data_IF_997244725872
#
_entry.id   IF_997244725872
#
_cell.length_a   1.000
_cell.length_b   1.000
_cell.length_c   1.000
_cell.angle_alpha   90.00
_cell.angle_beta   90.00
_cell.angle_gamma   90.00
#
_symmetry.space_group_name_H-M   'P 1'
#
loop_
_entity.id
_entity.type
_entity.pdbx_description
1 polymer ?
#
# COMPACT_ATOMS: atom_id res chain seq x y z
N UNK A 1 11.64 15.29 6.62
CA UNK A 1 10.94 15.64 5.29
C UNK A 1 9.89 14.85 5.08
N UNK A 2 8.51 14.96 5.09
CA UNK A 2 7.02 14.40 5.01
C UNK A 2 7.28 14.12 3.25
N UNK A 3 6.70 12.97 2.87
CA UNK A 3 6.42 12.90 1.64
C UNK A 3 4.83 12.70 1.98
N UNK A 4 4.11 13.48 0.36
CA UNK A 4 2.60 13.40 0.21
C UNK A 4 2.59 12.89 -0.92
N UNK A 5 2.23 11.38 -0.70
CA UNK A 5 1.70 10.33 -1.85
C UNK A 5 0.31 10.31 -1.70
N UNK A 6 -0.70 10.89 -1.28
CA UNK A 6 -2.04 10.78 -1.50
C UNK A 6 -2.49 10.42 -2.94
N UNK A 7 -3.53 9.93 -3.18
CA UNK A 7 -4.25 9.13 -4.73
C UNK A 7 -2.84 8.83 -5.64
N UNK A 8 -1.75 8.39 -5.00
CA UNK A 8 -0.61 8.41 -5.88
C UNK A 8 -0.72 6.59 -6.48
N UNK A 9 -0.58 6.58 -7.72
CA UNK A 9 -0.49 5.12 -8.60
C UNK A 9 0.63 4.38 -8.35
N UNK A 10 0.84 3.46 -7.52
CA UNK A 10 2.07 2.21 -7.34
C UNK A 10 1.95 1.14 -7.88
N UNK A 11 0.98 0.86 -8.70
CA UNK A 11 0.63 -0.50 -9.20
C UNK A 11 1.74 -1.01 -9.99
N UNK A 12 1.70 -2.58 -9.56
CA UNK A 12 3.14 -3.09 -9.93
C UNK A 12 4.63 -2.35 -9.80
N UNK A 13 4.46 -1.63 -9.13
CA UNK A 13 5.78 -0.52 -8.80
C UNK A 13 6.77 -1.40 -7.74
N UNK A 14 7.67 -0.92 -7.97
CA UNK A 14 9.18 -1.62 -7.29
C UNK A 14 9.27 -0.77 -6.33
N UNK A 15 8.95 -1.25 -4.94
CA UNK A 15 8.79 -0.44 -3.55
C UNK A 15 10.50 -0.99 -2.62
N UNK A 16 10.52 -1.94 -2.99
CA UNK A 16 11.58 -3.01 -1.93
C UNK A 16 12.51 -1.78 -1.38
N UNK A 17 12.79 -1.85 -0.24
CA UNK A 17 13.39 -0.93 0.76
C UNK A 17 13.63 0.54 0.65
N UNK A 18 11.87 0.83 0.58
CA UNK A 18 11.70 1.97 -0.18
C UNK A 18 11.64 2.78 1.46
N UNK A 19 11.96 4.13 1.38
CA UNK A 19 11.47 5.01 3.00
C UNK A 19 10.14 5.52 2.80
N UNK A 20 9.17 4.74 3.06
CA UNK A 20 7.89 5.55 3.56
C UNK A 20 7.76 6.23 4.50
N UNK A 21 8.44 5.91 5.60
CA UNK A 21 8.61 6.83 6.91
C UNK A 21 7.95 8.52 6.95
N UNK A 22 6.88 8.17 8.18
CA UNK A 22 6.15 9.68 7.57
C UNK A 22 5.46 10.12 6.50
N UNK A 23 5.40 8.95 5.24
CA UNK A 23 4.56 9.79 4.39
C UNK A 23 3.26 9.14 4.52
N UNK A 24 2.26 10.33 3.41
CA UNK A 24 0.53 9.80 3.33
C UNK A 24 0.43 9.38 2.15
N UNK A 25 -0.21 8.00 2.38
CA UNK A 25 -0.54 6.73 1.54
C UNK A 25 -2.20 7.00 1.37
N UNK A 26 -2.64 8.13 1.77
CA UNK A 26 -4.13 7.87 1.76
C UNK A 26 -4.55 7.95 0.12
N UNK A 27 -5.78 7.21 0.07
CA UNK A 27 -5.98 6.78 -1.95
C UNK A 27 -5.50 6.40 -2.58
N UNK A 28 -3.67 5.78 -1.49
CA UNK A 28 -2.89 5.24 -2.77
C UNK A 28 -2.74 3.90 -3.52
N UNK A 29 -2.44 3.88 -4.56
CA UNK A 29 -2.93 2.28 -5.44
C UNK A 29 -1.31 1.52 -5.15
N UNK A 30 -1.96 0.35 -4.09
CA UNK A 30 -0.16 -0.57 -3.82
C UNK A 30 -0.73 -1.76 -4.75
N UNK A 31 -1.86 -2.08 -5.15
CA UNK A 31 -2.06 -3.13 -5.69
C UNK A 31 -1.09 -4.16 -7.17
N UNK A 32 -0.62 -5.00 -6.20
CA UNK A 32 0.70 -5.87 -6.90
C UNK A 32 2.28 -4.88 -6.58
N UNK A 33 2.33 -4.09 -5.82
CA UNK A 33 3.62 -3.30 -5.63
C UNK A 33 4.78 -4.31 -4.39
N UNK A 34 6.23 -4.06 -5.18
CA UNK A 34 6.49 -5.04 -4.18
C UNK A 34 7.32 -4.04 -3.21
N UNK A 35 6.90 -4.43 -2.28
CA UNK A 35 7.05 -3.77 -0.81
C UNK A 35 7.73 -4.70 0.42
N UNK A 36 8.55 -5.49 -0.25
CA UNK A 36 9.76 -6.10 0.83
C UNK A 36 10.78 -5.12 1.12
N UNK A 37 11.38 -5.57 2.65
CA UNK A 37 11.86 -4.79 3.18
C UNK A 37 11.53 -2.67 3.35
N UNK A 38 10.38 -2.45 2.59
CA UNK A 38 10.09 -1.51 2.49
C UNK A 38 9.52 -0.70 4.11
N UNK A 39 10.08 0.73 4.28
CA UNK A 39 9.68 0.97 5.68
C UNK A 39 7.93 1.83 5.41
N UNK A 40 6.97 1.26 6.76
CA UNK A 40 5.86 1.74 5.89
C UNK A 40 6.06 3.21 6.95
N UNK A 41 4.92 3.91 7.04
CA UNK A 41 4.80 5.16 7.73
C UNK A 41 4.68 5.38 8.99
N UNK A 42 4.24 4.28 9.42
CA UNK A 42 4.08 3.89 11.35
C UNK A 42 5.85 3.76 11.62
N UNK A 43 7.10 3.88 10.61
CA UNK A 43 7.88 3.37 10.89
C UNK A 43 8.35 1.68 11.24
N UNK A 44 7.43 1.05 10.81
CA UNK A 44 7.32 -0.74 10.66
C UNK A 44 7.99 -0.80 9.46
N UNK A 45 8.82 -1.76 9.36
CA UNK A 45 9.03 -2.84 7.85
C UNK A 45 7.71 -3.54 7.20
N UNK A 46 7.77 -3.55 6.18
CA UNK A 46 6.59 -4.32 5.69
C UNK A 46 6.72 -5.91 6.03
N UNK A 47 5.58 -6.23 6.21
CA UNK A 47 5.83 -7.62 6.42
C UNK A 47 4.52 -8.73 5.83
N UNK A 48 4.93 -9.70 5.08
CA UNK A 48 3.80 -10.48 3.87
C UNK A 48 2.76 -10.60 5.06
N UNK A 49 1.57 -10.19 4.87
CA UNK A 49 0.53 -10.44 5.02
C UNK A 49 -0.17 -9.18 5.94
N UNK A 50 0.71 -8.04 6.10
CA UNK A 50 0.16 -6.43 6.49
C UNK A 50 -0.85 -6.34 6.16
N UNK A 51 -2.08 -5.92 6.68
CA UNK A 51 -3.06 -4.66 6.50
C UNK A 51 -2.48 -3.46 5.93
N UNK A 52 -2.46 -3.44 4.49
CA UNK A 52 -2.17 -2.34 3.89
C UNK A 52 -3.54 -1.53 3.76
N UNK A 53 -4.36 -1.49 4.17
CA UNK A 53 -5.91 -0.87 3.89
C UNK A 53 -5.57 0.58 5.10
N UNK A 54 -5.15 0.42 6.19
CA UNK A 54 -4.94 1.17 7.58
C UNK A 54 -4.07 2.35 6.65
N UNK A 55 -2.91 2.12 5.88
CA UNK A 55 -2.25 3.41 5.60
C UNK A 55 -2.54 3.71 4.22
N UNK A 56 -3.69 3.07 3.15
CA UNK A 56 -3.79 3.03 2.03
C UNK A 56 -5.24 3.85 2.18
N UNK A 57 -5.96 3.64 2.75
CA UNK A 57 -7.82 3.94 2.83
C UNK A 57 -8.02 4.01 1.52
N UNK A 58 -7.99 3.20 0.53
CA UNK A 58 -8.59 3.87 -0.63
C UNK A 58 -9.45 2.96 -0.52
N UNK A 59 -10.95 3.90 -0.96
CA UNK A 59 -12.50 3.43 -0.90
C UNK A 59 -12.68 2.03 -0.51
N UNK A 60 -12.71 1.40 0.00
CA UNK A 60 -13.50 0.04 0.66
C UNK A 60 -13.07 -0.98 -1.22
N UNK A 61 -12.46 -2.20 -0.86
CA UNK A 61 -12.36 -2.90 -1.96
C UNK A 61 -13.81 -3.23 -2.27
N UNK A 62 -14.61 -2.54 -3.17
CA UNK A 62 -15.70 -3.16 -4.00
C UNK A 62 -16.12 -4.22 -3.67
N UNK A 63 -16.59 -5.09 -3.13
CA UNK A 63 -17.31 -6.52 -2.79
C UNK A 63 -17.71 -6.83 -4.52
N UNK A 64 -17.33 -6.40 -5.60
CA UNK A 64 -18.17 -7.14 -6.72
C UNK A 64 -17.45 -8.12 -7.46
N UNK A 65 -15.89 -8.00 -7.12
CA UNK A 65 -15.32 -9.64 -7.67
C UNK A 65 -15.26 -11.05 -6.22
N UNK A 66 -16.83 -11.45 -6.09
CA UNK A 66 -17.02 -12.76 -5.82
C UNK A 66 -15.62 -13.48 -6.72
N UNK A 67 -15.25 -13.94 -5.77
CA UNK A 67 -14.69 -15.50 -6.63
C UNK A 67 -15.63 -16.34 -7.04
N UNK A 68 -16.12 -16.61 -8.04
CA UNK A 68 -17.17 -17.23 -8.82
C UNK A 68 -15.91 -18.41 -9.04
N UNK A 69 -16.19 -19.26 -8.04
CA UNK A 69 -15.52 -20.77 -7.78
C UNK A 69 -16.26 -21.59 -8.60
N UNK A 70 -16.92 -21.79 -10.18
CA UNK A 70 -17.35 -22.79 -10.91
C UNK A 70 -16.53 -24.05 -10.37
#
# INVERSE_FOLDING_TARGET
>A
KHADLTDASFVHADLRDANLEHATLSGANLTGAALRDARMPDGKTYERGMDLTRYTAAEKPKRDDAYDEE
#
